data_IF_829638833548
#
_entry.id   IF_829638833548
#
_cell.length_a   1.000
_cell.length_b   1.000
_cell.length_c   1.000
_cell.angle_alpha   90.00
_cell.angle_beta   90.00
_cell.angle_gamma   90.00
#
_symmetry.space_group_name_H-M   'P 1'
#
loop_
_entity.id
_entity.type
_entity.pdbx_description
1 polymer ?
#
# COMPACT_ATOMS: atom_id res chain seq x y z
N UNK A 1 -13.92 -10.28 36.54
CA UNK A 1 -14.65 -9.81 34.90
C UNK A 1 -13.03 -9.67 33.85
N UNK A 2 -13.08 -10.42 32.11
CA UNK A 2 -12.05 -10.55 31.50
C UNK A 2 -12.04 -9.09 30.32
N UNK A 3 -11.84 -8.40 31.00
CA UNK A 3 -11.45 -7.12 29.94
C UNK A 3 -10.46 -7.00 28.34
N UNK A 4 -10.83 -8.46 27.85
CA UNK A 4 -10.05 -8.90 26.56
C UNK A 4 -9.97 -8.30 25.27
N UNK A 5 -10.51 -7.02 25.18
CA UNK A 5 -11.13 -5.98 24.00
C UNK A 5 -10.47 -4.31 24.26
N UNK A 6 -10.06 -4.06 25.53
CA UNK A 6 -9.90 -2.71 25.94
C UNK A 6 -8.39 -2.08 25.33
N UNK A 7 -8.41 -0.89 24.97
CA UNK A 7 -6.64 -0.91 24.07
C UNK A 7 -6.29 -0.07 25.65
N UNK A 8 -4.75 -0.83 25.20
CA UNK A 8 -3.90 -0.36 26.33
C UNK A 8 -4.24 -1.46 27.86
N UNK A 9 -4.85 -2.32 27.47
CA UNK A 9 -5.40 -3.19 28.92
C UNK A 9 -5.71 -2.49 30.48
N UNK A 10 -5.57 -3.72 30.97
CA UNK A 10 -6.25 -3.33 32.90
C UNK A 10 -5.86 -2.51 33.34
N UNK A 11 -4.71 -1.54 33.15
CA UNK A 11 -3.61 -0.48 33.34
C UNK A 11 -4.60 0.74 33.26
N UNK A 12 -4.75 0.80 31.98
CA UNK A 12 -5.00 1.78 31.20
C UNK A 12 -6.68 2.16 31.68
N UNK A 13 -7.45 1.24 32.03
CA UNK A 13 -8.84 1.24 32.35
C UNK A 13 -8.88 1.38 33.65
N UNK A 14 -8.10 1.17 34.63
CA UNK A 14 -7.79 1.08 36.00
C UNK A 14 -7.42 2.69 36.44
N UNK A 15 -6.36 3.34 35.42
CA UNK A 15 -6.46 5.17 35.66
C UNK A 15 -7.47 5.49 34.81
N UNK A 16 -8.16 5.18 34.02
CA UNK A 16 -9.85 6.10 33.39
C UNK A 16 -10.44 5.74 34.62
N UNK A 17 -10.75 4.89 35.63
CA UNK A 17 -11.30 4.33 36.45
C UNK A 17 -11.23 5.56 37.69
N UNK A 18 -9.93 5.34 38.03
CA UNK A 18 -9.69 6.53 38.97
C UNK A 18 -9.88 7.95 38.22
N UNK A 19 -9.57 8.56 37.37
CA UNK A 19 -10.30 9.49 36.91
C UNK A 19 -11.80 9.66 37.10
N UNK A 20 -12.51 8.99 36.34
CA UNK A 20 -14.37 9.03 37.33
C UNK A 20 -14.29 9.15 38.36
N UNK A 21 -13.90 8.45 39.44
CA UNK A 21 -13.56 8.25 40.89
C UNK A 21 -13.28 9.77 41.26
N UNK A 22 -12.71 10.64 40.80
CA UNK A 22 -11.86 11.79 41.03
C UNK A 22 -10.98 11.55 42.07
N UNK A 23 -10.27 10.30 41.69
CA UNK A 23 -8.62 9.41 42.41
C UNK A 23 -7.63 10.37 41.55
N UNK A 24 -6.84 11.63 42.14
CA UNK A 24 -5.67 11.98 41.60
C UNK A 24 -4.35 11.38 40.82
N UNK A 25 -4.14 11.17 39.91
CA UNK A 25 -3.17 10.77 39.53
C UNK A 25 -1.85 11.54 38.27
N UNK A 26 -0.82 11.10 37.95
CA UNK A 26 -0.11 11.66 37.23
C UNK A 26 -0.14 11.44 35.80
N UNK A 27 -0.73 12.59 34.79
CA UNK A 27 -0.32 11.96 33.03
C UNK A 27 1.06 11.93 32.69
N UNK A 28 1.83 10.72 32.98
CA UNK A 28 2.94 10.41 32.58
C UNK A 28 3.12 10.61 30.54
N UNK A 29 4.36 10.38 30.71
CA UNK A 29 4.67 9.88 29.17
C UNK A 29 4.07 8.74 28.93
N UNK A 30 4.51 8.21 29.32
CA UNK A 30 4.31 6.33 29.51
C UNK A 30 3.16 6.24 29.36
N UNK A 31 1.88 6.79 30.22
CA UNK A 31 0.55 6.51 30.49
C UNK A 31 -0.10 7.12 29.08
N UNK A 32 0.46 8.42 29.00
CA UNK A 32 -0.34 9.46 28.02
C UNK A 32 -1.21 8.81 26.68
N UNK A 33 -0.11 7.62 26.22
CA UNK A 33 -0.85 7.46 24.65
C UNK A 33 -2.51 6.82 25.04
N UNK A 34 -2.02 5.60 26.21
CA UNK A 34 -2.91 4.78 26.76
C UNK A 34 -4.02 5.84 27.06
N UNK A 35 -4.03 6.25 27.60
CA UNK A 35 -4.99 7.92 28.17
C UNK A 35 -5.86 7.96 27.15
N UNK A 36 -5.08 8.78 25.90
CA UNK A 36 -6.06 9.07 25.09
C UNK A 36 -6.61 7.60 24.00
N UNK A 37 -6.07 6.62 23.95
CA UNK A 37 -7.07 5.49 23.56
C UNK A 37 -8.00 4.89 24.10
N UNK A 38 -8.08 4.60 25.62
CA UNK A 38 -9.00 4.50 26.47
C UNK A 38 -10.05 5.59 26.57
N UNK A 39 -9.34 6.64 26.65
CA UNK A 39 -10.37 7.79 26.80
C UNK A 39 -11.40 7.77 26.07
N UNK A 40 -11.00 7.45 24.67
CA UNK A 40 -12.00 7.40 23.41
C UNK A 40 -12.86 6.51 22.94
N UNK A 41 -12.23 5.30 23.60
CA UNK A 41 -13.14 3.64 23.52
C UNK A 41 -14.16 3.71 24.73
N UNK A 42 -14.45 3.96 25.86
CA UNK A 42 -14.89 4.84 26.74
C UNK A 42 -15.62 6.11 26.11
N UNK A 43 -15.62 6.90 25.57
CA UNK A 43 -16.46 7.69 25.00
C UNK A 43 -16.30 9.36 26.07
N UNK A 44 -15.37 9.30 26.41
CA UNK A 44 -14.86 9.88 27.53
C UNK A 44 -14.66 11.60 27.00
N UNK A 45 -15.80 12.09 26.78
CA UNK A 45 -15.99 13.22 25.99
C UNK A 45 -16.23 14.75 27.01
N UNK A 46 -15.94 15.79 26.80
CA UNK A 46 -16.23 17.41 27.05
C UNK A 46 -17.84 17.13 27.31
N UNK A 47 -18.47 16.64 26.72
CA UNK A 47 -19.77 16.68 26.97
C UNK A 47 -20.81 16.47 28.37
N UNK A 48 -19.90 15.48 29.15
CA UNK A 48 -19.82 14.47 30.31
C UNK A 48 -19.54 15.50 31.30
N UNK A 49 -18.31 16.26 31.14
CA UNK A 49 -17.64 16.67 32.53
C UNK A 49 -16.66 17.81 31.55
N UNK A 50 -16.12 18.96 32.09
CA UNK A 50 -14.99 19.58 31.58
C UNK A 50 -13.92 18.83 31.74
N UNK A 51 -12.76 19.42 30.99
CA UNK A 51 -11.27 18.87 31.32
C UNK A 51 -11.44 17.51 31.40
N UNK A 52 -12.45 16.71 30.68
CA UNK A 52 -11.85 15.24 30.82
C UNK A 52 -10.69 14.50 30.55
N UNK A 53 -10.75 13.53 31.16
CA UNK A 53 -9.48 12.73 30.52
C UNK A 53 -9.09 12.63 29.26
N UNK A 54 -9.70 12.99 28.03
CA UNK A 54 -9.31 12.90 26.93
C UNK A 54 -8.44 14.23 26.83
N UNK A 55 -9.30 15.60 27.24
CA UNK A 55 -8.85 16.70 26.88
C UNK A 55 -7.48 16.88 27.78
N UNK A 56 -7.35 16.24 28.68
CA UNK A 56 -5.96 16.41 29.65
C UNK A 56 -4.94 15.57 28.89
N UNK A 57 -5.21 14.32 28.32
CA UNK A 57 -4.22 13.67 27.90
C UNK A 57 -3.91 14.61 26.63
N UNK A 58 -4.78 14.82 26.16
CA UNK A 58 -4.79 15.28 24.43
C UNK A 58 -3.34 16.79 24.22
N UNK A 59 -4.12 17.68 25.90
CA UNK A 59 -3.03 18.96 25.94
C UNK A 59 -1.64 18.39 26.86
N UNK A 60 -1.53 17.27 27.43
CA UNK A 60 -0.57 16.96 28.05
C UNK A 60 0.56 16.85 26.80
N UNK A 61 -0.07 15.76 25.85
CA UNK A 61 0.50 15.08 24.82
C UNK A 61 0.95 16.14 23.84
N UNK A 62 0.05 17.22 23.58
CA UNK A 62 0.03 18.14 22.62
C UNK A 62 1.68 19.34 23.08
N UNK A 63 1.64 19.22 24.39
CA UNK A 63 2.87 19.65 24.85
C UNK A 63 4.08 19.10 25.02
N UNK A 64 4.14 17.38 25.09
CA UNK A 64 5.30 16.83 25.40
C UNK A 64 5.60 15.99 23.58
N UNK A 65 4.78 16.06 23.33
CA UNK A 65 5.02 15.43 21.69
C UNK A 65 6.46 15.84 20.96
N UNK A 66 6.47 17.10 21.22
CA UNK A 66 7.91 17.48 21.01
C UNK A 66 9.25 16.65 21.51
N UNK A 67 8.63 17.20 22.88
CA UNK A 67 9.82 16.79 24.33
C UNK A 67 10.38 15.33 24.24
N UNK A 68 9.48 14.42 23.92
CA UNK A 68 9.44 13.19 23.59
C UNK A 68 10.03 12.61 22.24
N UNK A 69 9.43 13.10 21.45
CA UNK A 69 10.05 12.42 20.31
C UNK A 69 11.58 13.20 20.04
N UNK A 70 11.80 14.23 21.07
CA UNK A 70 13.63 14.59 21.45
C UNK A 70 13.88 13.78 22.08
N UNK A 71 13.71 13.31 23.28
CA UNK A 71 13.98 12.85 24.54
C UNK A 71 13.82 11.39 24.49
N UNK A 72 13.35 11.00 23.72
CA UNK A 72 13.75 9.26 23.27
C UNK A 72 14.40 8.71 21.70
N UNK A 73 14.11 9.92 20.41
CA UNK A 73 14.80 9.40 19.44
C UNK A 73 16.28 10.30 19.91
N UNK A 74 16.66 11.03 21.12
CA UNK A 74 18.16 11.56 21.08
C UNK A 74 19.35 10.64 21.45
N UNK A 75 18.70 9.89 21.84
CA UNK A 75 19.90 8.63 22.65
C UNK A 75 20.48 7.50 21.30
N UNK A 76 19.32 7.52 20.35
CA UNK A 76 20.02 6.59 19.30
C UNK A 76 20.98 7.55 17.97
N UNK A 77 20.47 8.34 17.95
CA UNK A 77 20.91 9.67 16.77
C UNK A 77 22.63 10.35 17.76
N UNK A 78 23.07 10.14 19.01
CA UNK A 78 24.30 10.15 19.65
C UNK A 78 25.01 9.59 19.69
N UNK A 79 24.60 7.97 19.98
CA UNK A 79 25.69 6.56 20.09
C UNK A 79 25.75 6.29 18.49
N UNK A 80 24.91 6.05 17.57
CA UNK A 80 25.34 6.03 16.51
C UNK A 80 26.95 6.76 15.81
N UNK A 81 26.41 8.10 16.37
CA UNK A 81 27.84 9.11 16.16
C UNK A 81 29.04 9.28 17.24
N UNK A 82 28.85 8.18 18.11
CA UNK A 82 29.56 8.57 19.35
C UNK A 82 31.14 6.94 19.13
N UNK A 83 31.17 6.48 18.08
CA UNK A 83 31.96 5.50 17.63
C UNK A 83 33.44 6.52 17.02
N UNK A 84 33.53 7.70 17.61
CA UNK A 84 34.93 7.99 16.75
C UNK A 84 36.01 7.30 17.74
N UNK A 85 36.00 5.98 16.93
CA UNK A 85 37.40 5.33 17.39
C UNK A 85 38.41 6.17 17.06
N UNK A 86 39.41 6.12 17.91
CA UNK A 86 40.45 6.86 18.68
C UNK A 86 41.90 6.18 17.53
N UNK A 87 41.81 6.14 16.86
CA UNK A 87 42.49 5.38 15.80
C UNK A 87 41.95 4.44 14.51
N UNK A 88 42.60 5.67 13.70
CA UNK A 88 42.29 6.12 12.02
C UNK A 88 42.43 4.78 11.28
N UNK A 89 41.65 3.77 11.48
CA UNK A 89 41.84 2.64 10.23
C UNK A 89 40.66 2.09 9.90
N UNK A 90 39.75 2.15 8.74
CA UNK A 90 38.58 1.99 8.50
C UNK A 90 39.03 0.68 8.08
N UNK A 91 37.74 -0.23 8.89
CA UNK A 91 37.62 -1.86 8.73
C UNK A 91 35.87 -1.49 8.31
N UNK A 92 35.65 -2.29 7.01
CA UNK A 92 34.12 -2.31 6.97
C UNK A 92 34.12 -3.50 7.37
N UNK A 93 33.58 -3.41 8.68
CA UNK A 93 33.34 -4.57 9.56
C UNK A 93 31.76 -4.75 8.74
N UNK A 94 31.62 -6.06 8.28
CA UNK A 94 29.64 -6.47 8.19
C UNK A 94 29.18 -5.56 9.32
N UNK A 95 27.91 -5.11 8.72
CA UNK A 95 27.26 -4.80 9.78
C UNK A 95 26.45 -5.98 10.97
N UNK A 96 26.47 -6.07 11.76
CA UNK A 96 25.60 -7.04 12.54
C UNK A 96 24.25 -6.78 12.10
N UNK A 97 23.44 -7.34 11.82
CA UNK A 97 22.03 -6.74 11.51
C UNK A 97 21.48 -6.18 13.39
N UNK A 98 21.45 -4.51 12.53
CA UNK A 98 21.21 -3.86 13.66
C UNK A 98 20.18 -4.08 14.23
N UNK A 99 19.80 -4.07 15.51
CA UNK A 99 18.48 -4.35 16.18
C UNK A 99 17.69 -2.51 16.35
N UNK A 100 17.70 -2.45 15.05
CA UNK A 100 16.93 -1.03 14.69
C UNK A 100 15.37 -1.29 14.16
N UNK A 101 14.89 -0.61 15.42
CA UNK A 101 13.53 0.10 14.98
C UNK A 101 12.68 -0.37 16.31
N UNK A 102 13.49 -0.18 17.67
CA UNK A 102 12.80 0.05 19.14
C UNK A 102 11.00 0.59 18.78
N UNK A 103 11.12 1.96 18.10
CA UNK A 103 10.30 2.95 18.16
C UNK A 103 9.15 2.69 17.25
N UNK A 104 9.28 1.46 16.31
CA UNK A 104 7.72 1.10 15.78
C UNK A 104 7.03 0.65 16.47
N UNK A 105 7.11 -0.17 17.38
CA UNK A 105 6.06 -0.76 17.97
C UNK A 105 5.58 -0.06 18.59
N UNK A 106 5.70 0.89 19.30
CA UNK A 106 6.01 1.85 20.23
C UNK A 106 4.43 2.80 20.38
N UNK A 107 5.44 3.35 18.57
CA UNK A 107 4.19 4.21 18.20
C UNK A 107 3.45 3.37 17.37
N UNK A 108 3.26 2.29 17.32
CA UNK A 108 2.20 1.47 16.35
C UNK A 108 0.93 1.38 17.28
N UNK A 109 0.81 1.63 18.71
CA UNK A 109 -0.30 1.64 18.80
C UNK A 109 -1.09 3.01 19.45
N UNK A 110 -0.55 4.24 18.89
CA UNK A 110 -1.03 5.32 18.72
C UNK A 110 -2.15 5.22 17.80
N UNK A 111 -3.45 6.18 17.87
CA UNK A 111 -5.04 6.89 17.35
C UNK A 111 -3.83 7.00 16.15
N UNK A 112 -4.52 7.23 15.23
CA UNK A 112 -4.10 7.26 13.69
C UNK A 112 -3.57 9.18 13.76
N UNK A 113 -4.55 10.18 14.59
CA UNK A 113 -3.96 11.34 14.14
C UNK A 113 -2.69 11.56 14.89
N UNK A 114 -2.81 10.60 16.04
CA UNK A 114 -0.89 11.15 16.87
C UNK A 114 -0.18 10.04 16.04
N UNK A 115 -0.25 9.12 15.21
CA UNK A 115 0.68 8.32 14.70
C UNK A 115 1.24 9.02 13.41
N UNK A 116 0.13 10.00 12.52
CA UNK A 116 0.27 10.75 11.17
C UNK A 116 1.19 11.77 11.94
N UNK A 117 1.07 12.68 13.32
CA UNK A 117 1.76 14.00 13.79
C UNK A 117 3.22 12.80 13.92
N UNK A 118 3.42 12.12 14.35
CA UNK A 118 4.25 11.36 15.11
C UNK A 118 5.27 11.08 13.52
N UNK A 119 5.04 10.83 12.44
CA UNK A 119 5.77 10.27 11.29
C UNK A 119 5.94 11.78 10.35
N UNK A 120 5.08 12.39 10.52
CA UNK A 120 5.39 13.53 9.90
C UNK A 120 6.46 14.54 10.87
N UNK A 121 6.40 14.16 11.79
CA UNK A 121 7.85 15.13 12.54
C UNK A 121 8.76 14.27 12.35
N UNK A 122 8.88 13.18 12.41
CA UNK A 122 10.20 12.29 12.23
C UNK A 122 10.49 12.28 10.63
N UNK A 123 9.90 12.42 9.60
CA UNK A 123 10.14 12.80 8.20
C UNK A 123 10.63 14.16 7.91
N UNK A 124 10.38 14.96 8.90
CA UNK A 124 11.07 16.28 8.81
C UNK A 124 12.21 16.30 9.28
N UNK A 125 13.05 15.47 9.84
CA UNK A 125 14.16 15.10 10.86
C UNK A 125 15.27 14.30 9.92
N UNK A 126 14.63 13.30 8.61
CA UNK A 126 15.86 12.68 7.85
C UNK A 126 15.81 11.66 8.53
N UNK A 127 14.84 11.00 9.33
CA UNK A 127 14.68 9.47 9.76
C UNK A 127 14.91 8.77 8.14
N UNK A 128 15.53 8.03 8.49
CA UNK A 128 15.48 6.73 5.91
C UNK A 128 14.29 6.66 6.08
N UNK A 129 13.88 6.59 5.08
CA UNK A 129 12.69 6.29 4.41
C UNK A 129 11.89 4.65 4.81
N UNK A 130 13.26 4.10 5.01
CA UNK A 130 13.35 2.04 4.93
C UNK A 130 12.61 2.47 6.05
N UNK A 131 12.99 2.85 7.26
CA UNK A 131 12.18 3.02 8.60
C UNK A 131 10.96 3.55 8.64
N UNK A 132 10.59 4.79 8.13
CA UNK A 132 9.52 5.07 7.68
C UNK A 132 8.52 4.40 7.52
N UNK A 133 8.74 3.33 5.89
CA UNK A 133 8.03 2.40 5.37
C UNK A 133 7.63 1.34 6.23
N UNK A 134 8.95 0.97 7.16
CA UNK A 134 8.84 -0.54 7.81
C UNK A 134 7.66 0.01 9.23
N UNK A 135 7.70 1.21 9.83
CA UNK A 135 6.62 1.57 10.68
C UNK A 135 5.03 1.37 9.99
N UNK A 136 5.35 2.37 8.80
CA UNK A 136 3.96 2.33 8.12
C UNK A 136 3.34 0.75 7.46
N UNK A 137 3.93 0.10 7.60
CA UNK A 137 3.58 -1.64 7.69
C UNK A 137 2.98 -1.77 8.94
N UNK A 138 3.75 -1.90 9.65
CA UNK A 138 3.90 -2.25 10.68
C UNK A 138 2.63 -2.06 11.67
N UNK A 139 2.31 -0.40 11.07
CA UNK A 139 0.55 -0.01 11.79
C UNK A 139 -0.39 -0.04 11.35
N UNK A 140 0.10 -0.40 10.13
CA UNK A 140 -1.21 -1.01 9.25
C UNK A 140 -1.61 -2.69 9.13
N UNK A 141 -0.88 -2.99 9.60
CA UNK A 141 -0.77 -4.52 10.19
C UNK A 141 -1.70 -4.74 11.84
N UNK A 142 -1.39 -3.49 12.16
CA UNK A 142 -2.01 -3.81 13.77
C UNK A 142 -3.42 -3.62 13.78
N UNK A 143 -3.67 -2.20 13.21
CA UNK A 143 -5.14 -1.92 12.73
C UNK A 143 -6.28 -2.75 12.24
N UNK A 144 -7.22 -2.59 12.82
CA UNK A 144 -8.23 -3.82 12.43
C UNK A 144 -8.61 -3.87 10.90
N UNK A 145 -7.65 -3.62 9.87
CA UNK A 145 -7.54 -3.90 8.41
C UNK A 145 -7.25 -5.08 7.83
N UNK A 146 -6.29 -5.95 8.62
CA UNK A 146 -6.15 -7.18 8.73
C UNK A 146 -6.84 -8.26 9.05
N UNK A 147 -7.66 -7.76 10.31
CA UNK A 147 -8.63 -8.49 10.88
C UNK A 147 -9.77 -8.83 10.20
N UNK A 148 -10.10 -8.02 9.08
CA UNK A 148 -11.45 -8.07 7.98
C UNK A 148 -10.96 -9.08 6.95
N UNK A 149 -9.71 -9.79 7.02
CA UNK A 149 -9.24 -10.61 6.22
C UNK A 149 -8.89 -10.17 4.75
N UNK A 150 -9.37 -9.07 4.28
CA UNK A 150 -9.15 -8.34 3.35
C UNK A 150 -7.99 -8.10 2.07
N UNK A 151 -6.98 -8.53 2.95
CA UNK A 151 -5.44 -8.97 2.67
C UNK A 151 -5.19 -10.08 1.55
N UNK A 152 -5.32 -11.23 1.70
CA UNK A 152 -5.17 -12.19 1.68
C UNK A 152 -6.55 -12.78 1.78
N UNK A 153 -7.61 -12.70 0.82
CA UNK A 153 -8.39 -13.97 -0.07
C UNK A 153 -9.79 -13.03 -0.65
N UNK A 154 -9.09 -13.48 -2.26
CA UNK A 154 -9.90 -13.32 -3.19
C UNK A 154 -11.31 -13.51 -3.05
N UNK A 155 -11.66 -14.84 -2.35
CA UNK A 155 -12.83 -15.17 -2.67
C UNK A 155 -13.87 -15.86 -1.52
N UNK A 156 -13.72 -14.38 -0.65
CA UNK A 156 -15.25 -14.14 0.65
C UNK A 156 -15.92 -13.16 -0.02
N UNK A 157 -16.95 -13.89 -0.82
CA UNK A 157 -18.52 -13.26 -0.87
C UNK A 157 -18.98 -12.53 1.03
N UNK A 158 -19.07 -11.70 0.99
CA UNK A 158 -20.04 -10.66 1.66
C UNK A 158 -19.91 -11.14 3.59
N UNK A 159 -19.40 -10.12 4.09
CA UNK A 159 -19.52 -9.94 5.68
C UNK A 159 -20.07 -9.02 5.40
N UNK A 160 -21.10 -8.64 5.86
CA UNK A 160 -22.10 -7.43 6.42
C UNK A 160 -20.95 -6.42 6.92
N UNK A 161 -21.53 -5.14 6.28
CA UNK A 161 -20.66 -4.10 6.25
C UNK A 161 -21.68 -3.33 7.65
N UNK A 162 -20.82 -3.20 9.18
CA UNK A 162 -21.29 -2.99 10.49
C UNK A 162 -21.23 -1.43 9.88
N UNK A 163 -22.30 -0.76 9.96
CA UNK A 163 -22.09 0.53 8.79
C UNK A 163 -21.62 2.37 10.65
N UNK A 164 -20.70 1.39 10.76
CA UNK A 164 -20.20 2.23 11.65
C UNK A 164 -18.38 2.58 11.80
N UNK A 165 -18.14 1.26 11.59
CA UNK A 165 -16.32 1.02 10.99
C UNK A 165 -15.68 1.29 10.11
N UNK A 166 -16.45 2.10 8.85
CA UNK A 166 -15.84 2.30 7.64
C UNK A 166 -15.50 3.59 7.38
N UNK A 167 -15.68 4.85 8.24
CA UNK A 167 -15.12 5.80 7.89
C UNK A 167 -13.87 5.69 8.97
N UNK A 168 -13.47 5.40 10.13
CA UNK A 168 -12.37 5.64 10.65
C UNK A 168 -11.59 4.83 9.83
N UNK A 169 -11.80 3.48 9.12
CA UNK A 169 -11.14 2.52 8.50
C UNK A 169 -10.56 3.30 7.11
N UNK A 170 -11.63 4.03 6.77
CA UNK A 170 -10.97 5.13 5.50
C UNK A 170 -10.27 5.55 6.00
N UNK A 171 -9.93 6.42 7.19
CA UNK A 171 -9.18 7.76 7.24
C UNK A 171 -8.01 6.80 7.96
N UNK A 172 -7.90 5.81 8.33
CA UNK A 172 -6.32 5.36 8.41
C UNK A 172 -5.86 4.94 7.09
N UNK A 173 -6.57 4.24 6.41
CA UNK A 173 -5.91 4.19 5.22
C UNK A 173 -5.45 5.21 4.29
N UNK A 174 -6.17 6.27 4.00
CA UNK A 174 -5.60 7.84 3.44
C UNK A 174 -4.51 8.51 4.43
N UNK A 175 -4.55 8.26 5.30
CA UNK A 175 -3.59 8.72 6.48
C UNK A 175 -2.37 7.89 6.00
N UNK A 176 -2.00 6.67 6.07
CA UNK A 176 -1.13 5.91 5.44
C UNK A 176 -0.65 6.01 4.27
N UNK A 177 -1.48 6.14 3.21
CA UNK A 177 -1.03 6.84 1.64
C UNK A 177 -0.56 8.06 1.80
N UNK A 178 -1.30 8.53 2.80
CA UNK A 178 -0.52 10.47 2.59
C UNK A 178 1.20 10.56 3.55
N UNK A 179 0.69 9.69 4.25
CA UNK A 179 2.48 9.46 4.81
C UNK A 179 3.55 8.84 3.91
N UNK A 180 3.54 7.74 3.25
CA UNK A 180 4.08 6.72 2.18
C UNK A 180 5.37 7.90 1.72
N UNK A 181 6.87 7.35 2.25
CA UNK A 181 7.79 7.90 1.47
C UNK A 181 7.75 8.05 -0.54
N UNK A 182 8.33 8.85 -0.95
CA UNK A 182 8.26 8.89 -1.88
C UNK A 182 9.21 8.35 -3.01
N UNK A 183 10.07 7.22 -2.18
CA UNK A 183 11.55 6.65 -2.61
C UNK A 183 10.70 5.46 -3.02
N UNK A 184 11.06 4.85 -4.00
CA UNK A 184 10.68 3.28 -4.50
C UNK A 184 11.22 1.73 -3.89
N UNK A 185 10.64 0.95 -3.54
CA UNK A 185 10.65 -0.02 -3.25
C UNK A 185 10.95 0.14 -1.30
N UNK A 186 10.69 1.25 -0.78
CA UNK A 186 10.65 1.36 0.40
C UNK A 186 9.90 0.53 1.71
N UNK A 187 8.65 0.15 0.61
CA UNK A 187 7.36 -0.63 0.79
C UNK A 187 7.42 -2.04 -0.04
N UNK A 188 7.15 -3.09 0.71
CA UNK A 188 6.78 -3.88 -0.35
C UNK A 188 5.51 -3.72 -1.60
N UNK A 189 5.74 -4.33 -2.62
CA UNK A 189 4.78 -4.02 -3.64
C UNK A 189 3.98 -4.51 -3.14
N UNK A 190 3.17 -5.80 -2.50
CA UNK A 190 2.39 -6.70 -2.35
C UNK A 190 1.16 -6.04 -1.30
N UNK A 191 2.53 -4.83 -0.30
CA UNK A 191 1.69 -4.13 0.80
C UNK A 191 1.02 -2.82 -0.33
N UNK A 192 1.82 -2.29 -1.43
CA UNK A 192 1.06 -1.07 -1.95
C UNK A 192 -0.51 -1.71 -2.39
N UNK A 193 -0.66 -3.10 -3.43
CA UNK A 193 -1.50 -3.68 -3.63
C UNK A 193 -2.46 -3.82 -2.60
N UNK A 194 -2.29 -4.34 -1.46
CA UNK A 194 -3.01 -4.76 -0.52
C UNK A 194 -3.73 -3.02 -0.12
N UNK A 195 -2.94 -1.97 -0.27
CA UNK A 195 -3.41 -0.71 -0.01
C UNK A 195 -4.40 -0.17 -0.55
N UNK A 196 -4.36 -0.44 -2.08
CA UNK A 196 -5.14 -0.29 -2.74
C UNK A 196 -6.40 -1.07 -2.97
N UNK A 197 -6.47 -2.50 -3.03
CA UNK A 197 -7.36 -3.29 -2.54
C UNK A 197 -8.31 -2.58 -1.67
N UNK A 198 -7.42 -1.95 -0.58
CA UNK A 198 -8.46 -1.52 0.78
C UNK A 198 -8.19 0.16 0.67
N UNK A 199 -8.59 0.60 -0.37
CA UNK A 199 -8.62 1.95 -0.93
C UNK A 199 -10.02 1.66 -1.48
N UNK A 200 -10.28 0.78 -2.59
CA UNK A 200 -10.95 0.78 -3.43
C UNK A 200 -12.28 0.15 -2.73
N UNK A 201 -12.17 -0.71 -1.73
CA UNK A 201 -13.19 -1.39 -0.82
C UNK A 201 -13.51 -0.36 -0.31
N UNK A 202 -13.00 0.69 0.72
CA UNK A 202 -12.89 1.19 1.63
C UNK A 202 -14.05 3.17 1.20
N UNK A 203 -13.84 2.83 -0.63
CA UNK A 203 -14.16 4.33 -1.57
C UNK A 203 -14.04 5.43 -0.61
N UNK A 204 -12.08 5.21 -0.58
CA UNK A 204 -11.22 5.85 0.08
C UNK A 204 -11.03 7.51 -1.41
N UNK A 205 -10.31 8.20 -1.56
CA UNK A 205 -10.12 9.65 -2.30
C UNK A 205 -9.67 8.70 -3.36
N UNK A 206 -10.17 9.98 -4.45
CA UNK A 206 -9.38 9.22 -6.01
C UNK A 206 -8.40 9.60 -5.87
N UNK A 207 -7.50 10.53 -5.27
CA UNK A 207 -6.66 11.07 -5.00
C UNK A 207 -5.62 10.25 -4.39
N UNK A 208 -5.99 9.39 -3.62
CA UNK A 208 -4.74 8.26 -2.31
C UNK A 208 -5.10 7.09 -3.88
N UNK A 209 -6.09 6.91 -4.50
CA UNK A 209 -5.94 5.72 -5.34
C UNK A 209 -5.31 5.82 -6.49
N UNK A 210 -4.91 7.53 -6.88
CA UNK A 210 -4.49 7.38 -8.49
C UNK A 210 -2.70 7.55 -7.63
N UNK A 211 -2.45 8.04 -6.51
CA UNK A 211 -0.64 7.94 -5.59
C UNK A 211 -0.54 6.35 -5.82
N UNK A 212 -1.19 5.38 -5.21
CA UNK A 212 -1.32 4.18 -4.83
C UNK A 212 -0.84 3.36 -6.75
N UNK A 213 -1.73 3.67 -7.46
CA UNK A 213 -1.74 3.39 -9.13
C UNK A 213 -0.06 3.52 -9.58
N UNK A 214 -0.23 4.79 -9.30
CA UNK A 214 1.57 5.37 -9.71
C UNK A 214 2.87 4.52 -9.21
N UNK A 215 2.28 4.68 -7.88
CA UNK A 215 3.26 4.23 -6.94
C UNK A 215 3.79 2.86 -7.66
N UNK A 216 2.69 2.01 -7.62
CA UNK A 216 2.36 0.46 -7.72
C UNK A 216 3.08 0.37 -9.88
N UNK A 217 2.66 1.07 -10.60
CA UNK A 217 3.40 1.06 -12.14
C UNK A 217 4.79 1.56 -12.10
N UNK A 218 5.52 2.29 -11.17
CA UNK A 218 6.33 2.51 -10.75
C UNK A 218 7.61 1.28 -10.81
N UNK A 219 7.16 0.16 -9.66
CA UNK A 219 7.61 -0.99 -9.88
C UNK A 219 7.23 -2.15 -9.96
N UNK A 220 6.09 -2.10 -10.89
CA UNK A 220 5.52 -3.22 -11.80
C UNK A 220 6.47 -4.60 -11.99
N UNK A 221 7.55 -3.97 -12.25
CA UNK A 221 8.48 -5.56 -12.89
C UNK A 221 8.77 -6.30 -11.76
N UNK A 222 8.63 -6.14 -10.60
CA UNK A 222 8.82 -7.22 -9.24
C UNK A 222 7.23 -7.09 -8.92
N UNK A 223 6.09 -6.85 -9.70
CA UNK A 223 4.84 -8.17 -9.17
C UNK A 223 4.78 -8.97 -9.37
N UNK A 224 3.64 -10.03 -8.84
CA UNK A 224 2.98 -11.14 -9.05
C UNK A 224 1.89 -10.88 -9.98
N UNK A 225 1.86 -12.26 -10.33
CA UNK A 225 -0.02 -12.13 -11.45
C UNK A 225 -1.15 -11.62 -9.56
N UNK A 226 -0.52 -12.39 -8.66
CA UNK A 226 -1.85 -12.36 -7.81
C UNK A 226 -2.01 -11.22 -7.18
N UNK A 227 -0.74 -10.19 -7.45
CA UNK A 227 -1.20 -9.31 -6.83
C UNK A 227 -2.31 -7.86 -7.96
N UNK A 228 -2.21 -8.50 -9.41
CA UNK A 228 -2.99 -7.64 -10.56
C UNK A 228 -4.57 -8.19 -10.14
N UNK A 229 -4.26 -9.53 -9.52
CA UNK A 229 -6.04 -9.84 -9.47
C UNK A 229 -6.82 -9.10 -7.92
N UNK A 230 -7.02 -7.64 -8.60
CA UNK A 230 -7.51 -6.87 -8.01
C UNK A 230 -9.30 -7.00 -7.98
N UNK A 231 -9.93 -7.68 -7.04
CA UNK A 231 -11.37 -7.72 -6.79
C UNK A 231 -12.42 -6.89 -7.49
N UNK A 232 -13.33 -6.94 -8.15
CA UNK A 232 -14.48 -5.94 -8.17
C UNK A 232 -15.12 -5.56 -7.34
N UNK A 233 -15.31 -4.74 -6.77
CA UNK A 233 -16.41 -4.45 -5.97
C UNK A 233 -17.65 -3.69 -6.51
N UNK A 234 -17.55 -3.87 -7.73
CA UNK A 234 -18.93 -2.92 -8.62
C UNK A 234 -19.77 -3.67 -9.08
N UNK A 235 -20.70 -3.46 -8.33
CA UNK A 235 -22.37 -4.23 -8.53
C UNK A 235 -22.16 -5.67 -8.42
N UNK A 236 -23.30 -7.01 -8.06
CA UNK A 236 -23.49 -7.75 -8.26
C UNK A 236 -24.09 -7.77 -10.20
N UNK A 237 -22.82 -9.29 -10.72
CA UNK A 237 -22.78 -9.37 -11.90
C UNK A 237 -22.30 -8.75 -12.91
N UNK A 238 -21.21 -7.88 -12.50
CA UNK A 238 -20.13 -7.35 -13.38
C UNK A 238 -18.97 -8.27 -12.96
N UNK A 239 -18.00 -7.69 -14.06
CA UNK A 239 -16.30 -8.55 -14.10
C UNK A 239 -16.05 -8.64 -12.43
N UNK A 240 -15.51 -9.69 -12.39
CA UNK A 240 -15.06 -10.63 -11.17
C UNK A 240 -13.69 -9.56 -10.55
N UNK A 241 -12.73 -8.98 -12.15
CA UNK A 241 -11.73 -8.11 -10.96
C UNK A 241 -12.09 -7.06 -11.87
N UNK A 242 -11.29 -6.04 -11.24
CA UNK A 242 -11.02 -4.01 -11.82
C UNK A 242 -10.09 -4.18 -12.77
N UNK A 243 -10.06 -4.43 -13.89
CA UNK A 243 -9.75 -4.19 -15.14
C UNK A 243 -9.59 -2.92 -15.54
N UNK A 244 -10.22 -1.63 -15.29
CA UNK A 244 -9.98 -0.38 -14.98
C UNK A 244 -8.66 0.18 -14.11
N UNK A 245 -8.89 -0.60 -12.87
CA UNK A 245 -7.65 -0.11 -11.81
C UNK A 245 -5.96 -0.47 -12.88
N UNK A 246 -6.12 -1.96 -13.08
CA UNK A 246 -4.88 -2.73 -13.41
C UNK A 246 -4.88 -1.90 -15.00
N UNK A 247 -5.44 -1.43 -15.76
CA UNK A 247 -5.21 -0.72 -16.76
C UNK A 247 -4.44 0.41 -16.82
N UNK A 248 -4.99 1.28 -15.38
CA UNK A 248 -4.19 2.59 -15.19
C UNK A 248 -3.53 2.29 -14.32
N UNK A 249 -2.50 1.26 -13.93
CA UNK A 249 -1.02 1.19 -13.32
C UNK A 249 -0.45 0.77 -14.36
N UNK A 250 -0.94 -0.20 -15.64
CA UNK A 250 -0.59 -0.16 -16.67
C UNK A 250 0.32 1.03 -17.26
N UNK A 251 -0.56 2.20 -17.62
CA UNK A 251 -0.28 3.35 -18.43
C UNK A 251 0.67 4.24 -17.41
N UNK A 252 0.59 4.28 -16.17
CA UNK A 252 1.76 4.57 -15.49
C UNK A 252 3.00 3.95 -15.77
N UNK A 253 3.18 3.04 -15.59
CA UNK A 253 4.42 2.12 -15.90
C UNK A 253 4.98 2.33 -17.57
N UNK A 254 3.74 2.38 -18.20
CA UNK A 254 4.21 2.88 -19.73
C UNK A 254 5.02 4.14 -19.83
N UNK A 255 4.42 5.14 -19.01
CA UNK A 255 4.65 6.30 -19.14
C UNK A 255 6.14 7.33 -18.16
N UNK A 256 6.65 6.26 -17.59
CA UNK A 256 8.12 6.22 -16.83
C UNK A 256 9.13 6.42 -17.88
N UNK A 257 9.03 5.29 -18.41
CA UNK A 257 10.61 5.23 -19.50
C UNK A 257 10.51 6.47 -20.16
N UNK A 258 9.75 7.10 -20.42
CA UNK A 258 10.05 8.24 -21.30
C UNK A 258 10.55 10.00 -20.38
N UNK A 259 10.48 9.56 -19.16
CA UNK A 259 11.31 10.63 -18.15
C UNK A 259 12.81 10.42 -17.80
N UNK A 260 13.56 9.77 -18.07
CA UNK A 260 14.97 8.64 -18.11
C UNK A 260 15.77 8.53 -18.65
N UNK A 261 15.23 8.54 -20.14
CA UNK A 261 16.25 8.13 -21.61
C UNK A 261 16.13 9.74 -22.29
N UNK A 262 17.04 11.01 -21.59
CA UNK A 262 17.93 12.18 -22.52
C UNK A 262 19.20 11.42 -22.13
N UNK A 263 19.96 11.53 -23.58
CA UNK A 263 21.39 11.02 -23.56
C UNK A 263 21.05 9.34 -23.93
N UNK A 264 21.47 8.84 -25.03
CA UNK A 264 22.36 8.83 -25.68
C UNK A 264 21.45 8.09 -27.54
N UNK A 265 22.31 9.29 -27.46
CA UNK A 265 22.26 9.01 -29.59
C UNK A 265 23.12 7.77 -30.29
N UNK A 266 23.02 7.37 -30.72
CA UNK A 266 23.76 6.37 -31.39
C UNK A 266 24.29 5.11 -31.08
N UNK A 267 23.85 3.87 -31.48
CA UNK A 267 25.15 2.79 -32.13
C UNK A 267 24.09 1.94 -32.92
N UNK A 268 24.16 2.07 -34.51
CA UNK A 268 23.39 1.37 -35.44
C UNK A 268 24.74 0.01 -35.43
N UNK A 269 25.21 -0.91 -33.88
CA UNK A 269 25.72 -2.44 -34.45
C UNK A 269 24.72 -3.33 -33.62
N UNK A 270 24.59 -4.40 -34.03
CA UNK A 270 24.11 -5.35 -33.28
C UNK A 270 25.53 -6.03 -32.63
N UNK A 271 25.15 -5.85 -31.18
CA UNK A 271 25.83 -6.43 -30.11
C UNK A 271 25.19 -7.22 -29.38
N UNK A 272 25.87 -8.55 -28.56
CA UNK A 272 25.53 -9.05 -27.35
C UNK A 272 25.48 -8.46 -26.34
N UNK A 273 25.13 -7.50 -26.36
CA UNK A 273 24.97 -6.24 -25.49
C UNK A 273 23.96 -6.92 -24.21
N UNK A 274 24.20 -6.97 -22.80
CA UNK A 274 23.27 -6.77 -21.64
C UNK A 274 22.00 -6.30 -21.75
N UNK A 275 20.65 -6.33 -22.09
CA UNK A 275 19.95 -5.51 -21.92
C UNK A 275 19.32 -4.50 -20.93
N UNK A 276 19.37 -3.11 -20.91
CA UNK A 276 19.15 -2.19 -20.56
C UNK A 276 18.14 -2.44 -19.13
N UNK A 277 18.56 -2.21 -17.73
CA UNK A 277 17.43 -2.43 -17.02
C UNK A 277 16.49 -2.66 -17.00
N UNK A 278 15.76 -0.91 -18.19
CA UNK A 278 14.26 -0.61 -18.58
C UNK A 278 14.00 -1.49 -19.55
N UNK A 279 14.79 -2.10 -20.71
CA UNK A 279 13.95 -3.30 -21.23
C UNK A 279 14.10 -4.86 -20.70
N UNK A 280 14.74 -4.93 -19.54
CA UNK A 280 14.53 -5.87 -18.48
C UNK A 280 13.06 -6.22 -18.15
N UNK A 281 12.79 -4.61 -17.34
CA UNK A 281 11.67 -4.22 -16.71
C UNK A 281 10.31 -4.53 -17.48
N UNK A 282 10.44 -3.85 -18.77
CA UNK A 282 9.30 -3.89 -19.66
C UNK A 282 9.24 -5.71 -20.27
N UNK A 283 9.78 -6.42 -20.49
CA UNK A 283 9.96 -7.76 -20.58
C UNK A 283 9.57 -8.85 -19.43
N UNK A 284 9.59 -8.66 -18.07
CA UNK A 284 9.11 -8.75 -17.12
C UNK A 284 7.64 -8.32 -16.72
N UNK A 285 6.85 -7.43 -17.25
CA UNK A 285 5.85 -6.57 -17.27
C UNK A 285 4.73 -7.15 -18.27
N UNK A 286 5.60 -7.54 -19.68
CA UNK A 286 4.87 -7.74 -20.81
C UNK A 286 4.36 -9.24 -20.72
N UNK A 287 5.38 -9.89 -19.86
CA UNK A 287 4.72 -11.69 -19.60
C UNK A 287 3.83 -11.14 -18.37
N UNK A 288 3.92 -10.71 -17.42
CA UNK A 288 2.97 -10.14 -16.12
C UNK A 288 1.44 -10.00 -16.71
N UNK A 289 1.29 -9.11 -17.69
CA UNK A 289 0.12 -8.79 -18.81
C UNK A 289 -0.59 -9.86 -19.34
N UNK A 290 0.59 -10.90 -20.60
CA UNK A 290 -0.13 -11.66 -21.04
C UNK A 290 -0.42 -12.93 -20.15
N UNK A 291 -0.12 -13.33 -18.53
CA UNK A 291 -0.68 -13.82 -17.92
C UNK A 291 -2.05 -13.00 -17.16
N UNK A 292 -2.29 -12.04 -17.02
CA UNK A 292 -3.07 -11.23 -16.57
C UNK A 292 -4.55 -11.60 -17.36
N UNK A 293 -4.06 -10.89 -18.47
CA UNK A 293 -4.86 -11.41 -19.87
C UNK A 293 -5.60 -12.52 -19.90
N UNK A 294 -4.82 -13.78 -19.87
CA UNK A 294 -5.04 -15.17 -19.72
C UNK A 294 -5.99 -15.51 -18.76
N UNK A 295 -6.06 -14.91 -17.33
CA UNK A 295 -6.80 -15.25 -16.20
C UNK A 295 -8.30 -14.49 -16.52
N UNK A 296 -7.91 -12.94 -17.23
CA UNK A 296 -9.38 -12.42 -17.14
C UNK A 296 -9.86 -12.87 -18.59
N UNK A 297 -9.91 -13.43 -19.13
CA UNK A 297 -10.12 -13.58 -20.82
C UNK A 297 -11.76 -14.89 -20.39
N UNK A 298 -11.41 -15.91 -19.34
CA UNK A 298 -12.30 -16.99 -19.11
C UNK A 298 -14.12 -15.79 -19.13
N UNK A 299 -13.86 -14.69 -18.43
CA UNK A 299 -15.31 -13.90 -18.15
C UNK A 299 -15.84 -13.32 -19.01
N UNK A 300 -17.19 -14.16 -18.58
CA UNK A 300 -18.34 -13.53 -19.56
C UNK A 300 -18.79 -12.04 -20.16
N UNK A 301 -18.09 -10.86 -19.06
CA UNK A 301 -18.77 -9.84 -18.74
C UNK A 301 -17.76 -9.06 -19.62
N UNK A 302 -16.02 -9.45 -20.26
CA UNK A 302 -15.20 -9.02 -20.35
C UNK A 302 -15.10 -8.94 -21.71
N UNK A 303 -15.40 -6.68 -21.46
CA UNK A 303 -15.53 -6.46 -23.12
C UNK A 303 -14.34 -6.71 -24.13
N UNK A 304 -14.80 -6.63 -25.75
CA UNK A 304 -13.24 -6.98 -26.40
C UNK A 304 -12.47 -5.43 -26.50
N UNK A 305 -13.18 -4.62 -26.25
CA UNK A 305 -12.28 -3.30 -26.14
C UNK A 305 -11.39 -3.06 -25.31
N UNK A 306 -11.70 -3.61 -24.01
CA UNK A 306 -10.91 -3.48 -22.63
C UNK A 306 -10.32 -4.53 -23.00
N UNK A 307 -10.04 -5.72 -23.35
CA UNK A 307 -9.21 -6.57 -23.32
C UNK A 307 -7.82 -6.47 -24.52
N UNK A 308 -8.10 -5.63 -25.64
CA UNK A 308 -7.49 -4.98 -26.57
C UNK A 308 -6.54 -4.08 -26.20
N UNK A 309 -7.40 -2.91 -25.50
CA UNK A 309 -6.92 -2.12 -24.60
C UNK A 309 -5.59 -1.97 -23.68
N UNK A 310 -5.57 -3.10 -22.71
CA UNK A 310 -4.47 -3.75 -21.81
C UNK A 310 -3.69 -4.43 -22.84
N UNK A 311 -4.13 -5.51 -23.98
CA UNK A 311 -2.95 -5.72 -24.68
C UNK A 311 -2.00 -5.20 -25.54
N UNK A 312 -2.57 -3.83 -25.84
CA UNK A 312 -2.02 -2.38 -26.81
C UNK A 312 -1.34 -1.77 -25.69
N UNK A 313 -1.23 -1.76 -23.99
CA UNK A 313 -0.96 -0.92 -23.13
C UNK A 313 0.58 -0.48 -23.99
N UNK A 314 1.45 -2.12 -24.03
CA UNK A 314 2.66 -2.03 -23.64
C UNK A 314 3.42 -2.13 -25.27
N UNK A 315 4.12 -1.39 -25.46
CA UNK A 315 5.24 -1.08 -27.10
C UNK A 315 5.33 -2.60 -27.31
N UNK A 316 5.53 -2.78 -29.10
CA UNK A 316 5.37 -3.83 -29.31
C UNK A 316 6.78 -4.71 -29.27
N UNK A 317 8.28 -3.84 -29.04
CA UNK A 317 9.48 -4.28 -28.55
C UNK A 317 9.65 -4.79 -26.94
N UNK A 318 8.62 -4.52 -26.56
CA UNK A 318 8.57 -5.34 -25.23
C UNK A 318 8.11 -6.81 -25.02
N UNK A 319 7.58 -7.46 -26.20
CA UNK A 319 7.24 -8.75 -26.22
C UNK A 319 8.47 -9.01 -27.55
N UNK A 320 9.37 -9.84 -27.04
CA UNK A 320 9.97 -10.80 -27.59
C UNK A 320 9.43 -12.06 -27.62
N UNK A 321 8.33 -12.48 -26.84
CA UNK A 321 7.52 -13.70 -27.83
C UNK A 321 6.34 -13.84 -27.12
N UNK A 322 5.40 -14.49 -28.09
CA UNK A 322 3.91 -13.47 -27.90
C UNK A 322 3.30 -15.11 -28.28
N UNK A 323 3.65 -16.03 -27.47
CA UNK A 323 2.66 -17.47 -26.90
C UNK A 323 1.66 -16.75 -26.14
N UNK A 324 2.08 -15.87 -24.68
CA UNK A 324 1.16 -15.75 -23.74
C UNK A 324 0.03 -15.07 -24.68
N UNK A 325 0.55 -14.15 -25.08
CA UNK A 325 -0.31 -12.87 -25.47
C UNK A 325 -1.63 -14.36 -26.74
N UNK A 326 -1.27 -14.86 -27.35
CA UNK A 326 -1.76 -15.60 -28.34
C UNK A 326 -2.98 -16.92 -27.65
N UNK A 327 -2.29 -17.25 -26.43
CA UNK A 327 -2.83 -18.06 -25.08
C UNK A 327 -3.83 -17.57 -24.55
N UNK A 328 -4.12 -16.25 -24.47
CA UNK A 328 -4.83 -15.42 -23.43
C UNK A 328 -6.11 -15.24 -24.52
N UNK A 329 -5.49 -14.84 -26.13
CA UNK A 329 -6.62 -14.53 -27.62
C UNK A 329 -7.29 -16.10 -27.56
N UNK A 330 -6.63 -17.09 -27.49
CA UNK A 330 -7.42 -17.90 -27.66
C UNK A 330 -8.50 -18.54 -26.85
N UNK A 331 -8.31 -18.47 -25.26
CA UNK A 331 -8.83 -18.68 -24.05
C UNK A 331 -10.33 -17.66 -24.65
N UNK A 332 -9.44 -16.47 -24.69
CA UNK A 332 -11.00 -15.37 -24.99
C UNK A 332 -11.73 -15.22 -25.94
N UNK A 333 -11.51 -16.01 -27.14
CA UNK A 333 -12.15 -16.37 -28.12
C UNK A 333 -13.35 -17.72 -27.91
N UNK A 334 -12.39 -18.53 -27.01
CA UNK A 334 -13.04 -20.00 -26.84
C UNK A 334 -14.05 -19.95 -25.58
N UNK A 335 -14.30 -18.69 -25.05
CA UNK A 335 -15.18 -18.82 -24.09
C UNK A 335 -16.45 -18.96 -24.17
N UNK A 336 -18.01 -19.50 -23.38
CA UNK A 336 -18.70 -19.72 -23.47
C UNK A 336 -19.89 -18.20 -22.98
N UNK A 337 -20.34 -17.98 -24.93
CA UNK A 337 -20.93 -16.38 -24.64
C UNK A 337 -22.25 -16.61 -23.67
N UNK A 338 -22.44 -15.89 -22.68
CA UNK A 338 -23.60 -15.62 -22.22
C UNK A 338 -24.36 -14.32 -23.06
N UNK A 339 -25.59 -14.72 -24.15
CA UNK A 339 -26.16 -14.20 -25.07
C UNK A 339 -25.45 -13.41 -26.24
N UNK A 340 -26.13 -13.83 -26.99
CA UNK A 340 -25.74 -13.81 -28.71
C UNK A 340 -25.93 -12.08 -28.96
N UNK A 341 -25.32 -11.43 -29.13
CA UNK A 341 -25.07 -10.55 -29.71
C UNK A 341 -23.86 -9.42 -30.78
N UNK A 342 -22.84 -9.85 -30.46
CA UNK A 342 -21.55 -8.75 -30.76
C UNK A 342 -21.06 -9.74 -31.60
N UNK A 343 -20.66 -10.86 -31.92
CA UNK A 343 -19.90 -11.38 -32.54
C UNK A 343 -19.63 -10.86 -34.55
N UNK A 344 -20.58 -10.52 -34.51
CA UNK A 344 -20.65 -9.63 -36.30
C UNK A 344 -20.26 -8.18 -36.56
N UNK A 345 -19.76 -7.70 -35.36
CA UNK A 345 -19.41 -6.32 -35.16
C UNK A 345 -17.64 -6.38 -35.19
N UNK A 346 -17.25 -7.46 -34.30
CA UNK A 346 -16.12 -7.38 -33.70
C UNK A 346 -14.98 -8.42 -34.40
N UNK A 347 -15.14 -9.48 -35.41
CA UNK A 347 -14.50 -10.11 -35.98
C UNK A 347 -13.41 -9.71 -36.51
N UNK A 348 -13.58 -8.56 -38.13
CA UNK A 348 -12.94 -7.33 -38.64
C UNK A 348 -12.00 -6.90 -37.88
N UNK A 349 -11.99 -6.72 -36.87
CA UNK A 349 -10.91 -5.99 -35.82
C UNK A 349 -9.35 -6.52 -35.36
N UNK A 350 -9.80 -7.99 -34.93
CA UNK A 350 -8.68 -9.27 -34.77
C UNK A 350 -8.41 -9.90 -35.73
N UNK A 351 -8.59 -9.94 -37.13
CA UNK A 351 -7.87 -10.49 -38.00
C UNK A 351 -6.96 -9.48 -38.77
N UNK A 352 -7.02 -8.14 -38.30
CA UNK A 352 -6.36 -7.18 -39.10
C UNK A 352 -4.90 -6.65 -38.83
N UNK A 353 -5.19 -6.76 -36.99
CA UNK A 353 -3.86 -6.28 -36.39
C UNK A 353 -3.16 -7.42 -35.42
N UNK A 354 -3.97 -8.60 -35.56
CA UNK A 354 -3.10 -9.49 -34.31
C UNK A 354 -2.78 -11.13 -35.51
N UNK A 355 -3.07 -10.59 -37.21
CA UNK A 355 -2.87 -12.50 -38.09
C UNK A 355 -2.25 -11.50 -38.78
N UNK A 356 -0.66 -11.64 -38.54
CA UNK A 356 -0.21 -11.53 -39.53
C UNK A 356 0.80 -13.32 -40.05
N UNK A 357 0.74 -13.75 -41.49
CA UNK A 357 0.92 -15.17 -41.12
C UNK A 357 2.57 -14.88 -41.01
N UNK A 358 2.73 -15.79 -40.14
CA UNK A 358 4.58 -16.22 -40.36
C UNK A 358 5.06 -16.52 -41.50
N UNK A 359 5.71 -15.67 -42.27
CA UNK A 359 6.33 -16.03 -43.76
C UNK A 359 7.92 -16.33 -43.64
#
# INVERSE_FOLDING_TARGET
>A
MKLVSLPGGAESFELAAKFCYGINFEITTATVAQLCCVSDYLEMTEEYSKNNLGSRAEEYLNGVLPKLVWSKLHMSYIFSRLEYSSSGRLHMSKQPKCEGDWWIEDISVLRVDLYQRVITAIKCRGVRPESIGASLVNYAEKEPIKKSGLWNQPNQAAVNPVSGASSNERLVVETIISLLPVEKFVVPVTFLFGMLRSAVMLDCSVSSRLDLERRIGSQLDIATLDDLLIPSFRHAGDILFDVETVHRILINFSQMDDSDEEMDEESVFESDSPTSPSQTALFKVSKLVDNYLAEIAPDANLKLNVFVAIAETLPEHARTAHDGLYRAIDIYLKRPLGSVDGWGAQFPLLTGRWVTPLT
#
